data_IF_248543244008
#
_entry.id   IF_248543244008
#
_cell.length_a   1.000
_cell.length_b   1.000
_cell.length_c   1.000
_cell.angle_alpha   90.00
_cell.angle_beta   90.00
_cell.angle_gamma   90.00
#
_symmetry.space_group_name_H-M   'P 1'
#
loop_
_entity.id
_entity.type
_entity.pdbx_description
1 polymer ?
#
# COMPACT_ATOMS: atom_id res chain seq x y z
N UNK A 1 -15.80 -9.74 -17.30
CA UNK A 1 -15.50 -9.48 -15.93
C UNK A 1 -14.78 -10.70 -15.59
N UNK A 2 -14.19 -10.76 -14.11
CA UNK A 2 -13.54 -12.20 -13.60
C UNK A 2 -15.02 -12.92 -12.97
N UNK A 3 -15.48 -13.69 -12.98
CA UNK A 3 -16.42 -14.84 -12.61
C UNK A 3 -16.65 -14.15 -10.77
N UNK A 4 -15.71 -14.03 -9.94
CA UNK A 4 -15.65 -13.02 -8.67
C UNK A 4 -16.05 -11.59 -8.52
N UNK A 5 -15.44 -11.24 -9.09
CA UNK A 5 -16.08 -9.56 -9.57
C UNK A 5 -17.09 -9.76 -9.94
N UNK A 6 -17.57 -10.58 -10.75
CA UNK A 6 -19.20 -10.22 -11.22
C UNK A 6 -20.05 -10.79 -9.93
N UNK A 7 -19.73 -11.71 -9.34
CA UNK A 7 -20.60 -12.07 -8.45
C UNK A 7 -20.05 -11.02 -6.90
N UNK A 8 -19.15 -10.75 -6.37
CA UNK A 8 -18.91 -9.21 -6.06
C UNK A 8 -19.89 -7.90 -6.15
N UNK A 9 -20.22 -7.72 -6.92
CA UNK A 9 -20.88 -6.47 -7.79
C UNK A 9 -22.49 -6.95 -7.74
N UNK A 10 -22.89 -8.19 -8.26
CA UNK A 10 -24.07 -8.58 -7.89
C UNK A 10 -24.55 -8.32 -6.18
N UNK A 11 -23.74 -8.96 -5.42
CA UNK A 11 -24.23 -8.31 -3.74
C UNK A 11 -24.21 -7.44 -3.75
N UNK A 12 -23.42 -6.93 -4.01
CA UNK A 12 -23.34 -5.12 -4.01
C UNK A 12 -24.43 -4.68 -4.48
N UNK A 13 -24.96 -4.47 -5.60
CA UNK A 13 -26.32 -4.44 -6.34
C UNK A 13 -27.42 -4.57 -5.53
N UNK A 14 -27.64 -5.67 -4.31
CA UNK A 14 -28.45 -5.78 -3.52
C UNK A 14 -28.58 -4.93 -2.18
N UNK A 15 -27.97 -4.20 -1.80
CA UNK A 15 -27.79 -3.63 -0.56
C UNK A 15 -28.58 -2.08 -1.34
N UNK A 16 -28.84 -1.17 0.06
CA UNK A 16 -29.53 -0.16 0.01
C UNK A 16 -28.92 0.44 -0.39
N UNK A 17 -29.39 1.71 -1.07
CA UNK A 17 -28.68 2.56 -2.64
C UNK A 17 -27.75 3.59 -1.64
N UNK A 18 -27.77 3.76 -0.32
CA UNK A 18 -27.27 4.61 0.55
C UNK A 18 -25.68 3.92 0.97
N UNK A 19 -26.04 2.38 1.04
CA UNK A 19 -24.82 1.29 1.23
C UNK A 19 -24.56 1.14 0.17
N UNK A 20 -24.46 1.39 -0.98
CA UNK A 20 -23.93 1.13 -2.41
C UNK A 20 -22.72 2.21 -2.92
N UNK A 21 -23.76 3.36 -2.48
CA UNK A 21 -22.73 4.62 -2.52
C UNK A 21 -21.23 4.86 -1.40
N UNK A 22 -21.70 4.57 -0.38
CA UNK A 22 -20.77 4.43 0.63
C UNK A 22 -19.59 3.67 0.52
N UNK A 23 -20.01 2.42 -0.20
CA UNK A 23 -19.43 1.57 -0.49
C UNK A 23 -18.45 1.67 -1.83
N UNK A 24 -19.19 1.88 -2.99
CA UNK A 24 -18.53 3.14 -4.00
C UNK A 24 -16.97 3.86 -3.93
N UNK A 25 -17.80 4.77 -3.54
CA UNK A 25 -17.17 5.30 -2.55
C UNK A 25 -15.50 4.87 -1.92
N UNK A 26 -16.03 4.34 -1.17
CA UNK A 26 -14.83 3.36 -0.57
C UNK A 26 -14.08 2.78 -1.55
N UNK A 27 -14.54 2.18 -2.31
CA UNK A 27 -13.77 0.96 -3.73
C UNK A 27 -13.22 2.04 -4.45
N UNK A 28 -13.58 3.37 -4.93
CA UNK A 28 -13.08 4.10 -5.56
C UNK A 28 -11.48 5.01 -5.09
N UNK A 29 -11.86 5.21 -4.11
CA UNK A 29 -10.67 5.94 -2.98
C UNK A 29 -9.37 4.61 -3.19
N UNK A 30 -9.83 3.77 -3.03
CA UNK A 30 -8.67 2.45 -2.14
C UNK A 30 -7.77 2.37 -3.88
N UNK A 31 -8.52 2.38 -5.11
CA UNK A 31 -8.35 1.78 -6.14
C UNK A 31 -7.37 3.35 -6.50
N UNK A 32 -7.67 4.50 -6.48
CA UNK A 32 -6.78 5.51 -6.29
C UNK A 32 -5.74 5.70 -5.42
N UNK A 33 -5.45 5.21 -4.02
CA UNK A 33 -4.16 5.23 -3.18
C UNK A 33 -3.95 4.11 -3.99
N UNK A 34 -4.10 2.70 -4.28
CA UNK A 34 -3.16 1.78 -4.75
C UNK A 34 -2.42 2.19 -5.99
N UNK A 35 -3.10 3.02 -6.73
CA UNK A 35 -2.51 3.33 -8.14
C UNK A 35 -1.33 4.50 -8.13
N UNK A 36 -1.83 5.40 -6.48
CA UNK A 36 -0.90 6.49 -5.97
C UNK A 36 0.56 6.17 -6.00
N UNK A 37 0.04 4.67 -4.80
CA UNK A 37 1.27 3.64 -3.95
C UNK A 37 2.12 3.35 -5.57
N UNK A 38 1.28 3.09 -5.96
CA UNK A 38 2.49 2.08 -7.47
C UNK A 38 3.37 3.05 -8.12
N UNK A 39 2.60 4.14 -8.30
CA UNK A 39 3.23 5.13 -9.16
C UNK A 39 4.80 5.73 -8.08
N UNK A 40 4.66 5.73 -7.19
CA UNK A 40 5.31 6.20 -6.15
C UNK A 40 6.72 5.30 -5.65
N UNK A 41 6.26 4.29 -5.22
CA UNK A 41 6.98 3.21 -5.63
C UNK A 41 8.06 2.96 -6.58
N UNK A 42 7.44 2.72 -7.88
CA UNK A 42 7.92 2.72 -8.95
C UNK A 42 9.63 3.75 -9.28
N UNK A 43 8.61 5.00 -8.79
CA UNK A 43 10.08 6.03 -8.70
C UNK A 43 11.06 6.31 -7.64
N UNK A 44 10.68 5.49 -6.70
CA UNK A 44 11.49 5.19 -5.57
C UNK A 44 12.61 4.50 -5.32
N UNK A 45 13.15 3.46 -6.58
CA UNK A 45 14.19 2.51 -6.70
C UNK A 45 15.31 3.29 -6.18
N UNK A 46 15.89 4.16 -6.79
CA UNK A 46 17.32 5.27 -7.09
C UNK A 46 17.31 5.61 -5.58
N UNK A 47 16.24 6.06 -4.49
CA UNK A 47 16.24 6.27 -3.39
C UNK A 47 16.54 5.13 -1.97
N UNK A 48 15.83 3.98 -2.85
CA UNK A 48 15.84 3.24 -1.46
C UNK A 48 16.99 2.29 -1.54
N UNK A 49 17.82 2.12 -3.19
CA UNK A 49 19.10 1.54 -3.40
C UNK A 49 19.99 2.60 -3.06
N UNK A 50 20.35 3.86 -2.66
CA UNK A 50 20.90 4.14 -2.00
C UNK A 50 20.74 4.30 0.03
N UNK A 51 19.27 4.24 0.20
CA UNK A 51 19.50 4.21 1.71
C UNK A 51 19.73 3.01 2.14
N UNK A 52 19.42 1.47 1.25
CA UNK A 52 20.48 0.48 1.22
C UNK A 52 21.51 0.54 1.60
N UNK A 53 22.18 0.61 0.19
CA UNK A 53 23.92 1.11 0.29
C UNK A 53 24.64 1.80 1.62
N UNK A 54 24.02 3.05 1.92
CA UNK A 54 24.11 3.65 3.30
C UNK A 54 23.93 2.89 4.57
N UNK A 55 23.08 1.92 4.63
CA UNK A 55 22.44 1.18 5.77
C UNK A 55 23.73 0.02 6.15
N UNK A 56 23.58 -0.31 5.03
CA UNK A 56 24.83 -1.79 4.81
C UNK A 56 26.54 -0.87 5.02
N UNK A 57 27.00 0.37 4.62
CA UNK A 57 28.31 0.97 4.99
C UNK A 57 28.30 1.21 6.96
N UNK A 58 26.69 1.85 7.04
CA UNK A 58 27.27 2.07 8.36
C UNK A 58 26.95 0.64 9.27
N UNK A 59 26.42 -0.56 9.06
CA UNK A 59 26.54 -1.50 9.92
C UNK A 59 27.81 -1.92 9.30
N UNK A 60 28.53 -2.01 8.58
CA UNK A 60 30.00 -2.71 8.48
C UNK A 60 31.20 -1.67 9.01
N UNK A 61 31.14 -0.53 9.19
CA UNK A 61 31.58 0.34 10.15
C UNK A 61 31.08 0.24 11.80
N UNK A 62 30.42 -0.32 11.98
CA UNK A 62 29.91 -0.20 13.60
C UNK A 62 29.40 0.87 13.99
N UNK A 63 28.83 1.88 13.32
CA UNK A 63 27.89 2.70 13.55
C UNK A 63 26.43 2.37 13.64
N UNK A 64 26.04 1.32 13.08
CA UNK A 64 24.45 0.41 13.53
C UNK A 64 24.39 -0.12 14.71
N UNK A 65 23.21 0.11 15.62
CA UNK A 65 22.62 -0.98 16.85
C UNK A 65 21.54 -1.66 16.29
N UNK A 66 21.25 -2.56 17.00
CA UNK A 66 20.16 -3.50 16.74
C UNK A 66 19.02 -2.40 17.50
N UNK A 67 17.80 -2.54 16.93
CA UNK A 67 16.53 -1.29 17.30
C UNK A 67 16.04 -2.16 18.24
N UNK A 68 15.62 -1.46 19.28
CA UNK A 68 14.60 -2.02 20.15
C UNK A 68 13.28 -1.51 20.62
N UNK A 69 11.97 -1.70 19.82
CA UNK A 69 11.31 -0.96 19.35
C UNK A 69 10.67 -0.85 20.97
N UNK A 70 10.46 -1.71 22.11
CA UNK A 70 10.08 -1.65 23.56
C UNK A 70 10.57 -0.70 24.32
N UNK A 71 11.39 -0.28 23.54
CA UNK A 71 12.11 1.09 24.42
C UNK A 71 12.05 2.35 24.13
N UNK A 72 11.07 2.81 22.98
CA UNK A 72 10.58 3.84 21.96
C UNK A 72 9.48 4.62 23.33
#
# INVERSE_FOLDING_TARGET
MTRALETAIAKLATLPADEQERIAQWLLDELQDDEHWARQFAGSQDALSKLAAETRADRSAGRATEFDADTL
#
